data_IF_586928701947
#
_entry.id   IF_586928701947
#
_cell.length_a   1.000
_cell.length_b   1.000
_cell.length_c   1.000
_cell.angle_alpha   90.00
_cell.angle_beta   90.00
_cell.angle_gamma   90.00
#
_symmetry.space_group_name_H-M   'P 1'
#
loop_
_entity.id
_entity.type
_entity.pdbx_description
1 polymer ?
#
# COMPACT_ATOMS: atom_id res chain seq x y z
N UNK A 1 -6.13 -10.01 1.28
CA UNK A 1 -6.84 -8.56 2.39
C UNK A 1 -7.68 -7.91 2.01
N UNK A 2 -8.15 -7.74 0.43
CA UNK A 2 -9.12 -7.15 0.05
C UNK A 2 -10.18 -7.84 0.41
N UNK A 3 -10.48 -9.29 0.41
CA UNK A 3 -11.82 -9.92 0.54
C UNK A 3 -11.55 -10.31 2.39
N UNK A 4 -10.92 -9.70 2.62
CA UNK A 4 -11.14 -10.02 4.25
C UNK A 4 -12.14 -8.83 4.99
N UNK A 5 -13.26 -8.83 5.89
CA UNK A 5 -13.66 -8.02 6.77
C UNK A 5 -12.94 -6.49 7.09
N UNK A 6 -11.96 -7.08 7.83
CA UNK A 6 -11.20 -6.41 8.71
C UNK A 6 -10.32 -5.38 8.00
N UNK A 7 -9.95 -5.82 6.76
CA UNK A 7 -9.04 -5.02 5.78
C UNK A 7 -7.44 -5.26 6.32
N UNK A 8 -6.82 -4.24 5.94
CA UNK A 8 -5.07 -4.63 6.56
C UNK A 8 -5.09 -3.98 7.99
N UNK A 9 -5.14 -4.97 8.62
CA UNK A 9 -4.59 -4.72 10.10
C UNK A 9 -3.13 -4.45 10.33
N UNK A 10 -2.79 -3.39 11.24
CA UNK A 10 -1.89 -2.44 12.05
C UNK A 10 -0.51 -3.96 12.69
N UNK A 11 -0.44 -4.83 11.59
CA UNK A 11 0.18 -5.90 12.17
C UNK A 11 2.28 -6.10 12.44
N UNK A 12 2.35 -5.07 11.27
CA UNK A 12 3.36 -4.67 11.03
C UNK A 12 4.22 -3.76 10.59
N UNK A 13 5.45 -3.70 10.56
CA UNK A 13 5.81 -1.96 10.32
C UNK A 13 5.37 -1.43 9.09
N UNK A 14 5.37 -2.62 7.78
CA UNK A 14 5.13 -2.15 6.96
C UNK A 14 3.37 -1.79 6.56
N UNK A 15 2.87 -2.40 7.46
CA UNK A 15 1.19 -1.84 7.48
C UNK A 15 0.95 -0.47 8.23
N UNK A 16 1.73 -0.57 9.17
CA UNK A 16 1.70 0.99 10.11
C UNK A 16 2.23 2.43 9.57
N UNK A 17 2.77 1.77 8.22
CA UNK A 17 3.21 3.00 7.73
C UNK A 17 1.80 3.65 6.97
N UNK A 18 0.74 3.17 6.77
CA UNK A 18 -0.71 2.98 5.98
C UNK A 18 -1.81 3.29 7.40
N UNK A 19 -1.63 3.36 8.43
CA UNK A 19 -2.17 3.52 9.67
C UNK A 19 -2.85 4.63 9.29
N UNK A 20 -4.60 4.03 9.79
CA UNK A 20 -5.46 5.72 8.87
C UNK A 20 -5.57 6.18 7.48
N UNK A 21 -4.54 5.69 6.98
CA UNK A 21 -4.33 6.33 5.57
C UNK A 21 -4.59 5.52 4.37
N UNK A 22 -5.49 4.88 4.13
CA UNK A 22 -5.86 3.61 3.59
C UNK A 22 -7.35 3.39 3.08
N UNK A 23 -7.59 4.01 1.93
CA UNK A 23 -9.33 4.13 1.10
C UNK A 23 -9.68 2.83 1.17
N UNK A 24 -11.00 2.76 0.94
CA UNK A 24 -11.64 1.79 0.81
C UNK A 24 -12.45 2.07 -0.35
N UNK A 25 -12.85 1.00 -1.29
CA UNK A 25 -13.81 1.28 -2.09
C UNK A 25 -14.93 0.02 -2.45
N UNK A 26 -15.61 -0.50 -2.41
CA UNK A 26 -16.57 -1.58 -2.79
C UNK A 26 -16.78 -2.22 -3.96
N UNK A 27 -16.85 -3.38 -3.86
CA UNK A 27 -16.71 -4.41 -5.33
C UNK A 27 -18.04 -4.14 -6.03
N UNK A 28 -18.22 -2.93 -7.18
CA UNK A 28 -19.24 -2.77 -8.37
C UNK A 28 -19.31 -3.45 -9.34
N UNK A 29 -18.11 -4.71 -9.51
CA UNK A 29 -17.75 -5.46 -10.47
C UNK A 29 -17.22 -5.35 -11.93
N UNK A 30 -17.22 -5.74 -13.00
CA UNK A 30 -16.15 -5.00 -14.38
C UNK A 30 -16.32 -4.09 -14.38
N UNK A 31 -15.44 -3.18 -14.31
CA UNK A 31 -15.56 -1.72 -14.43
C UNK A 31 -15.66 -1.52 -16.11
N UNK A 32 -16.88 -1.62 -16.25
CA UNK A 32 -17.58 -1.10 -17.60
C UNK A 32 -18.11 0.09 -17.70
N UNK A 33 -18.45 0.77 -16.74
CA UNK A 33 -19.13 1.70 -16.16
C UNK A 33 -18.29 3.08 -16.11
N UNK A 34 -18.59 4.21 -16.44
CA UNK A 34 -17.68 5.32 -16.59
C UNK A 34 -18.11 6.22 -15.07
N UNK A 35 -20.00 5.70 -14.51
CA UNK A 35 -20.03 6.32 -13.12
C UNK A 35 -19.09 5.74 -12.12
N UNK A 36 -18.71 4.70 -12.00
CA UNK A 36 -17.42 4.27 -11.19
C UNK A 36 -16.57 5.45 -10.64
N UNK A 37 -16.20 5.68 -11.32
CA UNK A 37 -14.59 7.08 -11.90
C UNK A 37 -15.16 8.02 -10.67
N UNK A 38 -15.92 8.51 -10.71
CA UNK A 38 -16.35 9.46 -9.54
C UNK A 38 -16.39 9.46 -8.10
N UNK A 39 -16.83 7.90 -8.00
CA UNK A 39 -17.31 7.40 -6.89
C UNK A 39 -15.60 6.92 -6.29
N UNK A 40 -14.97 6.04 -6.93
CA UNK A 40 -13.71 5.77 -7.06
C UNK A 40 -12.48 7.49 -6.77
N UNK A 41 -12.74 7.98 -7.47
CA UNK A 41 -12.18 9.35 -6.63
C UNK A 41 -12.89 9.98 -5.69
N UNK A 42 -14.06 9.87 -5.44
CA UNK A 42 -14.10 10.16 -3.44
C UNK A 42 -14.01 9.35 -2.26
N UNK A 43 -13.57 8.18 -2.49
CA UNK A 43 -13.72 6.84 -1.61
C UNK A 43 -11.52 6.98 -1.76
N UNK A 44 -11.04 7.98 -2.50
CA UNK A 44 -9.75 8.23 -2.42
C UNK A 44 -8.78 9.12 -1.66
N UNK A 45 -9.83 9.88 -2.48
CA UNK A 45 -9.81 11.09 -1.29
C UNK A 45 -8.54 11.73 -1.40
N UNK A 46 -7.31 11.95 -0.06
CA UNK A 46 -6.25 12.56 0.15
C UNK A 46 -5.71 11.24 0.26
N UNK A 47 -5.61 10.42 0.80
CA UNK A 47 -4.41 8.90 0.91
C UNK A 47 -4.04 8.72 -1.07
N UNK A 48 -2.85 7.86 -0.51
CA UNK A 48 -2.28 7.53 -1.58
C UNK A 48 -2.86 5.86 -2.08
N UNK A 49 -3.04 5.41 -1.07
CA UNK A 49 -3.50 3.78 -1.40
C UNK A 49 -4.70 3.79 -1.09
N UNK A 50 -5.15 2.79 -1.81
CA UNK A 50 -6.80 2.10 -1.50
C UNK A 50 -6.78 0.67 -1.61
N UNK A 51 -7.51 0.03 -0.53
CA UNK A 51 -7.37 -1.40 -0.94
C UNK A 51 -9.14 -1.33 -1.76
N UNK A 52 -9.12 -2.13 -2.73
CA UNK A 52 -10.25 -2.30 -3.71
C UNK A 52 -10.83 -3.63 -3.52
N UNK A 53 -12.29 -3.74 -2.70
CA UNK A 53 -12.67 -5.13 -1.94
C UNK A 53 -12.94 -6.04 -2.53
N UNK A 54 -12.42 -7.27 -2.75
CA UNK A 54 -12.26 -8.17 -3.80
C UNK A 54 -11.64 -8.13 -4.87
N UNK A 55 -11.08 -7.28 -5.38
CA UNK A 55 -10.29 -7.20 -6.17
C UNK A 55 -8.90 -6.94 -6.12
N UNK A 56 -8.55 -6.19 -5.26
CA UNK A 56 -7.02 -5.53 -5.29
C UNK A 56 -6.51 -4.47 -4.88
N UNK A 57 -5.53 -3.68 -5.09
CA UNK A 57 -4.03 -2.54 -4.08
C UNK A 57 -4.62 -1.65 -5.53
N UNK A 58 -4.94 -0.67 -5.12
CA UNK A 58 -4.37 0.59 -5.52
C UNK A 58 -3.11 1.82 -5.23
N UNK A 59 -2.11 2.10 -5.90
CA UNK A 59 -1.39 2.93 -5.10
C UNK A 59 -0.59 4.18 -6.35
N UNK A 60 -0.86 5.44 -5.80
CA UNK A 60 -0.61 6.46 -6.21
C UNK A 60 0.46 7.25 -5.53
N UNK A 61 1.03 8.38 -6.17
CA UNK A 61 2.35 9.08 -5.95
C UNK A 61 2.28 10.38 -6.39
N UNK A 62 3.35 11.37 -6.19
CA UNK A 62 3.47 12.18 -6.82
C UNK A 62 4.71 12.45 -8.27
N UNK A 63 5.16 10.62 -8.03
CA UNK A 63 6.45 10.19 -8.86
C UNK A 63 6.10 9.18 -9.22
N UNK A 64 6.36 8.18 -9.72
CA UNK A 64 6.62 6.86 -10.22
C UNK A 64 7.40 6.12 -9.48
N UNK A 65 8.57 6.88 -8.47
CA UNK A 65 9.14 6.16 -7.85
C UNK A 65 8.07 5.98 -6.87
N UNK A 66 7.66 6.92 -5.80
CA UNK A 66 6.62 7.32 -4.91
C UNK A 66 5.91 6.54 -5.12
N UNK A 67 5.10 6.20 -6.08
CA UNK A 67 3.34 4.72 -6.35
C UNK A 67 4.08 3.60 -6.17
N UNK A 68 5.91 3.41 -7.49
CA UNK A 68 6.00 1.99 -7.01
C UNK A 68 6.04 1.96 -5.31
N UNK A 69 6.69 2.55 -4.68
CA UNK A 69 7.14 2.60 -2.96
C UNK A 69 5.94 1.96 -2.07
N UNK A 70 5.01 3.08 -2.71
CA UNK A 70 3.67 3.11 -2.29
C UNK A 70 3.00 1.41 -2.14
N UNK A 71 3.02 1.02 -4.00
CA UNK A 71 2.31 -0.47 -4.04
C UNK A 71 3.30 -1.70 -3.12
N UNK A 72 4.85 -1.34 -3.41
CA UNK A 72 5.71 -2.41 -2.93
C UNK A 72 5.61 -2.85 -1.27
N UNK A 73 5.32 -1.54 -0.54
CA UNK A 73 5.03 -1.50 1.12
C UNK A 73 3.79 -2.09 1.19
N UNK A 74 2.82 -1.97 0.88
CA UNK A 74 0.94 -2.27 1.27
C UNK A 74 1.24 -3.72 0.21
N UNK A 75 2.16 -4.20 -0.99
CA UNK A 75 1.85 -5.53 -0.85
C UNK A 75 2.43 -6.32 0.15
N UNK A 76 3.75 -5.41 0.61
CA UNK A 76 4.54 -6.45 1.70
C UNK A 76 3.38 -7.20 3.30
N UNK A 77 2.77 -5.56 3.46
CA UNK A 77 2.02 -5.71 4.62
C UNK A 77 1.10 -6.72 4.28
N UNK A 78 0.84 -6.90 3.30
CA UNK A 78 -0.92 -7.72 2.73
C UNK A 78 -0.13 -9.18 2.89
N UNK A 79 1.52 -9.39 2.49
CA UNK A 79 2.07 -10.57 2.34
C UNK A 79 2.31 -11.08 4.27
N UNK A 80 2.77 -9.87 4.52
CA UNK A 80 3.17 -10.19 6.30
C UNK A 80 2.05 -10.47 6.95
N UNK A 81 0.46 -10.43 6.63
CA UNK A 81 -1.05 -10.26 7.60
C UNK A 81 -1.24 -11.70 6.92
N UNK A 82 -1.38 -12.20 5.72
CA UNK A 82 -1.70 -13.73 5.29
C UNK A 82 -0.89 -14.47 6.04
N UNK A 83 0.96 -14.27 6.42
CA UNK A 83 1.24 -15.34 6.84
C UNK A 83 1.05 -15.45 8.88
N UNK A 84 0.88 -14.15 8.79
CA UNK A 84 0.72 -13.87 10.41
C UNK A 84 -0.48 -14.38 10.59
N UNK A 85 -1.82 -14.42 10.07
CA UNK A 85 -3.01 -15.18 10.32
C UNK A 85 -3.12 -16.42 9.69
N UNK A 86 -2.22 -16.82 9.03
CA UNK A 86 -1.92 -18.75 9.04
C UNK A 86 -1.68 -19.72 10.09
N UNK A 87 -0.48 -18.93 10.49
CA UNK A 87 -0.61 -18.94 11.85
C UNK A 87 -0.85 -19.77 13.12
N UNK A 88 -2.61 -19.11 12.42
CA UNK A 88 -3.40 -19.52 13.87
C UNK A 88 -3.69 -18.81 15.19
N UNK A 89 -1.85 -18.19 15.47
CA UNK A 89 -2.32 -17.22 16.65
C UNK A 89 -2.78 -16.22 17.12
N UNK A 90 -3.31 -15.97 18.37
CA UNK A 90 -3.88 -14.41 18.68
C UNK A 90 -2.82 -12.99 18.23
N UNK A 91 -2.83 -12.39 17.88
CA UNK A 91 -2.26 -11.08 16.94
C UNK A 91 -1.84 -9.95 18.05
N UNK A 92 -0.84 -9.98 18.20
CA UNK A 92 -0.17 -8.79 19.40
C UNK A 92 -0.53 -7.52 18.34
N UNK A 93 -1.44 -6.59 18.65
CA UNK A 93 -1.56 -5.28 18.02
C UNK A 93 -0.98 -4.25 19.07
N UNK A 94 0.00 -3.62 18.11
CA UNK A 94 0.51 -2.57 19.09
C UNK A 94 -0.42 -1.52 19.77
N UNK A 95 -0.09 -0.70 20.28
CA UNK A 95 -0.87 0.57 21.30
C UNK A 95 -1.05 1.31 19.91
N UNK A 96 -2.23 2.22 20.46
CA UNK A 96 -2.84 3.18 19.58
C UNK A 96 -1.62 4.32 19.00
N UNK A 97 -0.95 4.53 20.33
CA UNK A 97 -0.05 5.63 20.36
C UNK A 97 1.38 5.18 19.59
N UNK A 98 1.96 4.16 19.61
CA UNK A 98 2.67 3.42 18.43
C UNK A 98 2.19 3.42 17.34
N UNK A 99 1.45 3.33 17.11
CA UNK A 99 0.66 2.91 15.77
C UNK A 99 0.69 4.03 14.93
N UNK A 100 0.31 5.43 15.41
CA UNK A 100 0.30 7.22 15.40
C UNK A 100 1.72 7.41 15.09
N UNK A 101 2.41 7.34 15.90
CA UNK A 101 3.56 7.63 15.89
C UNK A 101 4.29 6.69 15.05
N UNK A 102 4.62 5.28 14.44
CA UNK A 102 5.10 4.75 13.35
C UNK A 102 4.41 5.33 12.25
N UNK A 103 3.03 5.57 12.01
CA UNK A 103 2.60 6.34 10.64
C UNK A 103 3.33 7.53 10.61
N UNK A 104 3.60 8.45 10.96
CA UNK A 104 3.89 9.48 11.40
C UNK A 104 5.53 9.87 10.71
N UNK A 105 6.55 8.74 11.45
CA UNK A 105 7.84 8.76 11.39
C UNK A 105 7.72 8.47 9.22
N UNK A 106 6.57 8.04 8.56
CA UNK A 106 6.75 7.77 7.34
C UNK A 106 6.27 8.46 6.80
N UNK A 107 5.95 9.86 7.21
CA UNK A 107 6.14 11.68 6.51
C UNK A 107 7.23 12.34 7.05
N UNK A 108 8.00 12.01 7.61
CA UNK A 108 9.19 12.33 7.60
C UNK A 108 10.05 12.79 6.45
N UNK A 109 10.64 13.88 6.18
CA UNK A 109 11.45 14.15 5.23
C UNK A 109 12.87 13.41 4.83
N UNK A 110 13.08 12.24 5.59
CA UNK A 110 14.12 11.53 5.78
C UNK A 110 13.65 10.17 4.84
N UNK A 111 11.83 10.15 4.61
CA UNK A 111 11.70 9.29 4.28
C UNK A 111 11.60 9.23 2.66
N UNK A 112 11.96 10.35 1.85
CA UNK A 112 12.55 10.86 0.20
C UNK A 112 13.81 10.32 0.03
N UNK A 113 14.37 10.28 0.67
CA UNK A 113 16.14 9.27 0.29
C UNK A 113 15.93 8.31 0.42
N UNK A 114 14.91 7.28 1.38
CA UNK A 114 14.67 6.26 1.49
C UNK A 114 13.80 5.20 0.40
N UNK A 115 13.13 5.85 -0.19
CA UNK A 115 12.56 5.72 -1.37
C UNK A 115 13.28 6.13 -2.56
N UNK A 116 13.98 6.69 -2.60
CA UNK A 116 14.89 7.02 -3.91
C UNK A 116 16.07 6.00 -3.94
N UNK A 117 16.61 5.72 -2.77
CA UNK A 117 17.40 4.40 -2.46
C UNK A 117 17.16 3.50 -2.90
N UNK A 118 15.35 3.20 -2.52
CA UNK A 118 14.67 1.93 -2.74
C UNK A 118 14.51 1.68 -4.40
N UNK A 119 14.19 2.70 -4.70
CA UNK A 119 14.43 2.56 -6.07
C UNK A 119 15.21 2.38 -6.84
N UNK A 120 16.52 2.77 -6.98
CA UNK A 120 17.70 3.01 -7.58
C UNK A 120 18.06 1.06 -7.09
N UNK A 121 17.74 0.85 -5.92
CA UNK A 121 17.92 -0.97 -6.01
C UNK A 121 16.75 -1.83 -6.46
N UNK A 122 15.56 -1.24 -6.65
CA UNK A 122 14.85 -2.02 -7.45
C UNK A 122 15.23 -2.25 -8.96
N UNK A 123 15.89 -0.56 -9.69
CA UNK A 123 16.28 -0.62 -11.18
C UNK A 123 17.50 -1.36 -11.21
N UNK A 124 18.28 -1.79 -10.45
CA UNK A 124 19.58 -2.76 -10.07
C UNK A 124 19.06 -3.86 -10.40
N UNK A 125 18.24 -4.49 -10.10
CA UNK A 125 17.69 -5.84 -10.28
C UNK A 125 17.63 -5.87 -11.76
N UNK A 126 17.03 -5.04 -12.50
CA UNK A 126 16.66 -5.32 -13.54
C UNK A 126 17.51 -4.73 -14.96
N UNK A 127 18.57 -4.08 -14.39
CA UNK A 127 19.67 -3.43 -15.35
C UNK A 127 19.79 -3.97 -16.59
N UNK A 128 20.22 -5.88 -16.31
CA UNK A 128 20.57 -6.23 -17.87
C UNK A 128 19.08 -5.73 -18.60
N UNK A 129 18.15 -5.76 -18.58
CA UNK A 129 17.17 -5.47 -19.49
C UNK A 129 16.52 -3.87 -19.33
N UNK A 130 17.21 -3.28 -19.03
CA UNK A 130 17.24 -1.96 -19.53
C UNK A 130 17.00 -1.42 -21.18
N UNK A 131 17.43 -2.07 -21.87
CA UNK A 131 17.40 -1.69 -23.46
C UNK A 131 15.67 -1.62 -23.48
N UNK A 132 15.07 -2.75 -23.15
CA UNK A 132 13.94 -3.41 -23.12
C UNK A 132 12.92 -1.94 -23.02
N UNK A 133 13.02 -1.69 -21.86
CA UNK A 133 12.49 -0.98 -21.15
C UNK A 133 12.31 0.60 -21.35
N UNK A 134 13.62 1.23 -21.70
CA UNK A 134 13.92 2.18 -22.28
C UNK A 134 13.65 3.03 -23.63
N UNK A 135 13.27 1.75 -24.58
CA UNK A 135 13.06 2.07 -25.96
C UNK A 135 11.78 3.05 -26.12
#
# INVERSE_FOLDING_TARGET
VSAQKQGLLPISQHALKFYNKISYHDYEGVALLTEERERLVQDFGQNRVMILRNHGLLAAGDSVQRAFHEIYFLERACQAQIKALAGGCELNIPSQQVREHTSAQFESKGIERIIANAWHAALSLIEQQKEEYCS
#
